data_IF_788892353421
#
_entry.id   IF_788892353421
#
_cell.length_a   1.000
_cell.length_b   1.000
_cell.length_c   1.000
_cell.angle_alpha   90.00
_cell.angle_beta   90.00
_cell.angle_gamma   90.00
#
_symmetry.space_group_name_H-M   'P 1'
#
loop_
_entity.id
_entity.type
_entity.pdbx_description
1 polymer ?
#
# COMPACT_ATOMS: atom_id res chain seq x y z
N UNK A 1 17.56 -7.80 -6.14
CA UNK A 1 16.43 -8.43 -5.67
C UNK A 1 15.53 -7.02 -5.36
N UNK A 2 16.15 -6.28 -4.24
CA UNK A 2 15.70 -4.86 -3.90
C UNK A 2 15.20 -3.89 -4.62
N UNK A 3 16.47 -3.10 -5.63
CA UNK A 3 16.28 -2.60 -6.26
C UNK A 3 15.42 -3.13 -7.65
N UNK A 4 14.76 -3.93 -7.92
CA UNK A 4 13.85 -4.31 -8.53
C UNK A 4 12.34 -3.97 -8.06
N UNK A 5 12.39 -5.02 -7.16
CA UNK A 5 10.42 -3.97 -6.59
C UNK A 5 10.60 -2.63 -6.10
N UNK A 6 11.72 -1.91 -6.12
CA UNK A 6 11.61 -0.48 -5.90
C UNK A 6 10.94 0.06 -7.63
N UNK A 7 11.73 -0.41 -8.25
CA UNK A 7 11.57 0.24 -9.61
C UNK A 7 10.17 -0.14 -10.31
N UNK A 8 9.92 -1.45 -10.10
CA UNK A 8 8.76 -1.62 -10.43
C UNK A 8 7.49 -0.92 -9.72
N UNK A 9 7.64 -0.42 -8.21
CA UNK A 9 6.44 0.28 -7.53
C UNK A 9 6.52 1.83 -7.71
N UNK A 10 8.15 2.41 -7.99
CA UNK A 10 8.21 3.60 -8.82
C UNK A 10 7.67 3.45 -10.10
N UNK A 11 7.74 2.65 -10.66
CA UNK A 11 6.34 2.96 -12.36
C UNK A 11 5.25 2.68 -11.92
N UNK A 12 4.90 1.84 -11.27
CA UNK A 12 3.69 2.12 -11.11
C UNK A 12 2.91 3.55 -10.87
N UNK A 13 3.74 3.68 -9.32
CA UNK A 13 3.25 5.10 -8.93
C UNK A 13 3.45 6.07 -10.15
N UNK A 14 4.42 5.98 -11.03
CA UNK A 14 4.55 7.39 -11.63
C UNK A 14 3.71 6.73 -12.53
N UNK A 15 2.96 5.74 -12.98
CA UNK A 15 1.69 5.32 -13.75
C UNK A 15 0.45 6.34 -13.35
N UNK A 16 0.29 5.90 -12.25
CA UNK A 16 -1.21 6.63 -11.38
C UNK A 16 -0.64 7.70 -11.61
N UNK A 17 0.52 9.03 -11.10
CA UNK A 17 -0.11 10.02 -10.98
C UNK A 17 -0.33 10.88 -11.70
N UNK A 18 -1.57 11.71 -11.66
CA UNK A 18 -1.58 13.15 -12.04
C UNK A 18 -0.48 13.74 -12.91
N UNK A 19 -1.04 14.13 -14.24
CA UNK A 19 0.37 14.96 -14.69
C UNK A 19 0.52 16.29 -14.43
N UNK A 20 1.55 16.46 -13.40
CA UNK A 20 1.77 18.24 -13.22
C UNK A 20 1.29 18.16 -11.54
N UNK A 21 0.91 16.74 -11.20
CA UNK A 21 0.58 17.22 -9.87
C UNK A 21 1.98 16.94 -8.63
N UNK A 22 1.20 17.79 -7.80
CA UNK A 22 2.57 17.81 -6.80
C UNK A 22 2.48 16.55 -5.55
N UNK A 23 1.10 16.17 -5.58
CA UNK A 23 1.48 14.63 -5.01
C UNK A 23 2.65 13.17 -5.51
N UNK A 24 3.88 13.40 -4.73
CA UNK A 24 4.44 12.50 -5.00
C UNK A 24 5.09 11.38 -4.34
N UNK A 25 4.84 10.02 -4.07
CA UNK A 25 5.27 8.94 -3.84
C UNK A 25 6.22 8.32 -3.97
N UNK A 26 7.55 7.70 -3.29
CA UNK A 26 8.41 6.92 -3.85
C UNK A 26 8.58 5.70 -3.30
N UNK A 27 8.84 4.57 -3.81
CA UNK A 27 9.23 3.68 -3.11
C UNK A 27 9.91 3.09 -2.29
N UNK A 28 10.63 4.50 -2.03
CA UNK A 28 11.92 4.29 -1.28
C UNK A 28 10.45 4.94 0.42
N UNK A 29 9.78 6.21 0.32
CA UNK A 29 8.93 6.88 1.08
C UNK A 29 7.79 5.19 1.45
N UNK A 30 7.71 4.69 0.65
CA UNK A 30 6.73 3.44 0.91
C UNK A 30 7.41 2.21 1.56
N UNK A 31 8.44 2.10 1.61
CA UNK A 31 9.34 1.14 2.28
C UNK A 31 9.59 1.58 3.48
N UNK A 32 9.96 2.93 3.83
CA UNK A 32 10.15 3.50 5.05
C UNK A 32 8.51 3.06 5.81
N UNK A 33 7.50 3.88 5.34
CA UNK A 33 6.29 3.68 6.12
C UNK A 33 5.76 2.47 6.27
N UNK A 34 6.02 1.25 5.43
CA UNK A 34 5.79 0.21 5.39
C UNK A 34 6.11 -0.43 6.48
N UNK A 35 7.75 -0.32 6.75
CA UNK A 35 8.32 -0.82 7.76
C UNK A 35 8.06 -0.50 8.99
N UNK A 36 7.58 0.88 8.96
CA UNK A 36 7.24 1.89 10.27
C UNK A 36 5.76 0.80 10.55
N UNK A 37 4.73 0.66 9.89
CA UNK A 37 3.54 -0.36 10.10
C UNK A 37 3.55 -1.44 10.68
N UNK A 38 4.53 -2.46 10.28
CA UNK A 38 4.92 -3.43 10.45
C UNK A 38 5.45 -3.92 11.88
N UNK A 39 6.29 -2.94 12.20
CA UNK A 39 6.74 -2.88 13.36
C UNK A 39 5.66 -2.33 14.17
N UNK A 40 4.47 -1.46 14.25
CA UNK A 40 3.56 -1.43 15.16
C UNK A 40 2.46 -2.63 15.27
N UNK A 41 2.81 -3.51 13.72
CA UNK A 41 1.58 -4.98 13.79
C UNK A 41 2.77 -5.84 14.93
N UNK A 42 4.12 -5.79 15.23
CA UNK A 42 4.80 -6.66 15.97
C UNK A 42 4.80 -6.20 17.38
N UNK A 43 3.92 -5.33 17.56
CA UNK A 43 3.37 -4.90 18.95
C UNK A 43 1.43 -5.34 19.16
N UNK A 44 1.33 -5.48 18.28
CA UNK A 44 -0.33 -5.93 18.24
C UNK A 44 0.22 -7.36 18.18
N UNK A 45 0.85 -7.86 17.26
CA UNK A 45 0.80 -9.03 17.61
C UNK A 45 1.41 -9.76 18.71
N UNK A 46 2.14 -9.17 19.74
CA UNK A 46 2.49 -9.82 20.52
C UNK A 46 1.63 -9.78 21.73
N UNK A 47 0.52 -8.63 21.90
CA UNK A 47 -0.71 -8.82 22.44
C UNK A 47 -1.89 -9.74 21.92
N UNK A 48 -1.78 -9.89 20.50
CA UNK A 48 -2.70 -11.03 19.99
C UNK A 48 -1.92 -12.01 19.27
N UNK A 49 -1.49 -12.56 19.58
CA UNK A 49 -1.04 -14.11 18.94
C UNK A 49 -1.67 -14.63 18.09
N UNK A 50 -2.71 -14.42 17.97
CA UNK A 50 -4.23 -15.52 17.23
C UNK A 50 -3.93 -14.79 15.65
N UNK A 51 -3.59 -13.44 15.85
CA UNK A 51 -3.49 -12.82 14.54
C UNK A 51 -2.03 -12.86 13.51
N UNK A 52 -1.04 -13.14 13.90
CA UNK A 52 0.48 -13.63 13.49
C UNK A 52 0.03 -14.53 12.30
N UNK A 53 0.30 -13.73 11.20
CA UNK A 53 0.09 -14.00 9.89
C UNK A 53 -1.00 -14.38 9.24
N UNK A 54 -1.95 -13.72 9.68
CA UNK A 54 -3.18 -13.57 8.89
C UNK A 54 -2.88 -12.16 8.27
N UNK A 55 -3.83 -12.48 6.65
CA UNK A 55 -3.47 -10.84 5.80
C UNK A 55 -3.77 -9.73 6.22
N UNK A 56 -2.89 -8.38 6.50
CA UNK A 56 -3.62 -7.07 6.55
C UNK A 56 -2.92 -6.26 5.72
N UNK A 57 -3.88 -4.94 6.01
CA UNK A 57 -3.33 -4.12 4.91
C UNK A 57 -2.84 -2.78 5.71
N UNK A 58 -2.43 -2.05 4.59
CA UNK A 58 -2.39 -0.62 5.13
C UNK A 58 -2.61 0.62 3.65
N UNK A 59 -2.85 1.59 3.92
CA UNK A 59 -3.11 2.17 2.79
C UNK A 59 -2.45 3.59 3.24
N UNK A 60 -1.30 4.43 2.58
CA UNK A 60 -0.63 5.34 2.64
C UNK A 60 -1.06 6.66 1.07
N UNK A 61 -1.30 7.62 1.94
CA UNK A 61 -1.57 9.17 0.71
C UNK A 61 -0.52 10.30 0.48
N UNK A 62 -0.46 10.55 -0.22
CA UNK A 62 -0.16 12.02 -0.55
C UNK A 62 -1.31 13.37 -0.91
N UNK A 63 -1.13 14.16 -0.19
CA UNK A 63 -2.56 15.01 0.02
C UNK A 63 -2.27 16.63 -0.17
N UNK A 64 -1.16 17.33 -0.83
CA UNK A 64 -0.31 18.30 -1.57
C UNK A 64 -1.63 18.91 -2.35
N UNK A 65 -2.26 18.49 -3.42
CA UNK A 65 -3.34 18.14 -3.97
C UNK A 65 -4.91 17.61 -3.63
N UNK A 66 -5.96 18.30 -2.62
CA UNK A 66 -6.54 17.38 -2.38
C UNK A 66 -7.64 16.95 -3.01
N UNK A 67 -8.05 17.04 -4.27
CA UNK A 67 -8.98 16.48 -5.20
C UNK A 67 -8.38 15.92 -5.91
N UNK A 68 -7.10 15.38 -5.57
CA UNK A 68 -6.28 14.16 -6.78
C UNK A 68 -5.26 13.63 -5.63
N UNK A 69 -5.19 13.62 -4.40
CA UNK A 69 -4.50 13.06 -3.77
C UNK A 69 -3.94 11.19 -4.48
N UNK A 70 -2.79 11.18 -3.89
CA UNK A 70 -1.91 9.98 -4.44
C UNK A 70 -2.31 8.89 -3.39
N UNK A 71 -2.51 7.92 -3.55
CA UNK A 71 -2.84 6.74 -2.36
C UNK A 71 -1.80 5.51 -3.10
N UNK A 72 -1.27 4.50 -2.22
CA UNK A 72 -0.95 3.16 -2.56
C UNK A 72 -1.46 2.33 -1.23
N UNK A 73 -2.21 1.80 -1.71
CA UNK A 73 -2.29 0.18 -1.06
C UNK A 73 -1.37 -1.13 -0.64
N UNK A 74 -1.21 -1.42 0.50
CA UNK A 74 -0.62 -2.63 1.00
C UNK A 74 -1.25 -3.60 1.46
N UNK A 75 -1.56 -4.56 0.80
CA UNK A 75 -2.09 -6.06 1.61
C UNK A 75 -1.13 -7.11 1.38
N UNK A 76 -0.70 -7.25 2.42
CA UNK A 76 0.63 -8.24 3.47
C UNK A 76 0.19 -9.51 3.11
N UNK A 77 -0.33 -10.44 2.33
CA UNK A 77 -0.68 -11.67 2.73
C UNK A 77 0.46 -12.78 2.85
N UNK A 78 0.23 -14.31 2.86
CA UNK A 78 1.76 -15.46 2.99
C UNK A 78 2.09 -15.39 2.32
N UNK A 79 1.97 -14.84 1.05
CA UNK A 79 2.58 -15.37 -0.10
C UNK A 79 3.49 -14.26 -0.56
N UNK A 80 2.64 -13.19 -0.80
CA UNK A 80 2.85 -12.13 -1.65
C UNK A 80 2.64 -10.82 -0.85
N UNK A 81 2.94 -9.83 -1.48
CA UNK A 81 2.55 -8.46 -1.08
C UNK A 81 2.09 -8.00 -1.92
N UNK A 82 0.98 -7.44 -2.10
CA UNK A 82 0.13 -7.03 -3.67
C UNK A 82 -0.13 -5.22 -3.25
N UNK A 83 0.29 -4.94 -4.34
CA UNK A 83 0.27 -3.15 -4.07
C UNK A 83 -0.41 -2.52 -5.26
N UNK A 84 -1.43 -1.61 -4.80
CA UNK A 84 -2.22 -0.78 -5.44
C UNK A 84 -2.14 0.65 -5.52
N UNK A 85 -2.57 0.99 -6.34
CA UNK A 85 -1.69 2.68 -6.63
C UNK A 85 -3.37 3.31 -7.29
N UNK A 86 -3.79 4.33 -6.73
CA UNK A 86 -4.73 5.03 -6.79
C UNK A 86 -4.50 6.81 -6.54
N UNK A 87 -5.64 7.03 -7.20
CA UNK A 87 -5.68 8.52 -7.41
C UNK A 87 -7.07 9.19 -6.86
N UNK A 88 -7.60 10.16 -6.01
CA UNK A 88 -8.89 10.55 -5.54
C UNK A 88 -9.16 11.46 -4.73
N UNK A 89 -10.20 11.99 -4.18
CA UNK A 89 -10.20 13.01 -3.40
C UNK A 89 -9.61 12.84 -1.89
N UNK A 90 -8.91 13.23 -1.46
CA UNK A 90 -8.40 13.09 -0.06
C UNK A 90 -9.19 12.48 1.29
N UNK A 91 -10.39 13.77 1.30
CA UNK A 91 -11.10 13.52 2.17
C UNK A 91 -12.36 11.90 1.88
N UNK A 92 -12.49 11.78 0.92
CA UNK A 92 -12.61 10.76 0.59
C UNK A 92 -12.19 9.36 0.74
N UNK A 93 -10.86 9.50 0.36
CA UNK A 93 -9.86 8.16 0.79
C UNK A 93 -9.76 8.20 1.78
N UNK A 94 -9.21 8.84 3.24
CA UNK A 94 -9.76 9.09 4.34
C UNK A 94 -10.81 8.49 5.26
N UNK A 95 -11.93 8.93 4.63
CA UNK A 95 -13.22 8.53 5.14
C UNK A 95 -13.15 6.64 4.57
N UNK A 96 -13.23 6.18 3.06
CA UNK A 96 -12.91 4.69 3.10
C UNK A 96 -11.92 4.29 3.79
N UNK A 97 -10.53 4.29 4.22
CA UNK A 97 -9.70 4.11 4.77
C UNK A 97 -10.10 3.88 6.21
N UNK A 98 -10.93 4.50 6.72
CA UNK A 98 -11.49 4.61 8.30
C UNK A 98 -12.95 3.69 8.06
N UNK A 99 -13.96 3.31 7.38
CA UNK A 99 -14.94 2.60 7.22
C UNK A 99 -14.83 1.12 6.75
N UNK A 100 -13.46 0.71 6.23
CA UNK A 100 -13.04 -0.38 5.49
C UNK A 100 -13.18 -1.15 6.78
N UNK A 101 -13.44 -2.85 6.70
CA UNK A 101 -12.94 -4.33 7.41
C UNK A 101 -11.43 -4.36 7.24
N UNK A 102 -11.31 -4.73 8.65
CA UNK A 102 -9.42 -5.69 8.44
C UNK A 102 -9.16 -6.00 7.58
N UNK A 103 -10.66 -7.28 7.07
CA UNK A 103 -10.10 -8.60 6.12
C UNK A 103 -10.10 -7.74 4.75
N UNK A 104 -8.25 -7.89 4.03
CA UNK A 104 -7.88 -7.27 2.69
C UNK A 104 -8.81 -7.94 1.47
N UNK A 105 -9.55 -8.70 1.78
CA UNK A 105 -10.52 -9.81 0.46
C UNK A 105 -11.25 -9.13 -0.32
N UNK A 106 -11.09 -8.64 -1.59
CA UNK A 106 -11.18 -7.63 -2.57
C UNK A 106 -11.09 -6.34 -2.64
N UNK A 107 -10.34 -5.95 -1.68
CA UNK A 107 -10.10 -4.91 -1.40
C UNK A 107 -9.15 -4.08 -2.88
N UNK A 108 -8.72 -4.46 -3.34
CA UNK A 108 -8.01 -3.73 -4.78
C UNK A 108 -9.47 -3.57 -5.98
N UNK A 109 -10.44 -4.43 -5.72
CA UNK A 109 -12.31 -4.07 -6.55
C UNK A 109 -12.96 -3.38 -6.29
N UNK A 110 -12.94 -2.80 -4.73
CA UNK A 110 -13.32 -2.08 -4.34
C UNK A 110 -12.86 -0.71 -4.19
N UNK A 111 -11.23 -0.34 -3.97
CA UNK A 111 -10.54 0.57 -4.39
C UNK A 111 -10.28 1.29 -5.94
N UNK A 112 -10.59 0.34 -7.14
CA UNK A 112 -11.00 0.46 -8.51
C UNK A 112 -12.30 0.89 -8.52
N UNK A 113 -13.35 0.03 -7.75
CA UNK A 113 -14.50 1.00 -7.70
C UNK A 113 -14.88 2.42 -7.20
N UNK A 114 -14.54 2.69 -6.04
CA UNK A 114 -14.44 3.60 -5.42
C UNK A 114 -13.47 5.40 -6.29
N UNK A 115 -12.02 4.57 -7.14
CA UNK A 115 -11.44 5.64 -7.00
C UNK A 115 -10.93 5.10 -8.18
N UNK A 116 -9.79 5.68 -8.46
CA UNK A 116 -9.00 6.62 -9.82
C UNK A 116 -7.78 5.27 -10.08
N UNK A 117 -8.31 3.99 -10.10
CA UNK A 117 -6.80 3.16 -10.18
C UNK A 117 -6.84 2.95 -11.50
N UNK A 118 -5.60 3.26 -12.14
CA UNK A 118 -5.30 3.20 -13.70
C UNK A 118 -4.71 1.65 -14.38
N UNK A 119 -4.00 0.99 -13.48
CA UNK A 119 -3.06 -0.20 -13.32
C UNK A 119 -3.78 -1.03 -12.56
N UNK A 120 -3.70 -2.44 -12.84
CA UNK A 120 -3.56 -3.41 -12.06
C UNK A 120 -2.66 -3.53 -10.95
N UNK A 121 -2.93 -4.50 -9.87
CA UNK A 121 -1.93 -4.17 -8.70
C UNK A 121 -0.65 -4.95 -8.76
N UNK A 122 0.24 -4.52 -8.35
CA UNK A 122 1.74 -5.68 -8.65
C UNK A 122 1.85 -6.22 -7.20
N UNK A 123 2.07 -7.56 -7.70
CA UNK A 123 2.11 -8.71 -6.87
C UNK A 123 3.82 -9.28 -6.72
N UNK A 124 4.52 -8.64 -5.50
CA UNK A 124 5.63 -8.83 -5.32
C UNK A 124 5.66 -10.27 -4.23
N UNK A 125 6.08 -11.05 -4.66
CA UNK A 125 6.58 -12.90 -4.10
C UNK A 125 7.39 -12.53 -2.58
N UNK A 126 6.98 -13.50 -1.74
CA UNK A 126 7.27 -12.87 -0.14
C UNK A 126 8.78 -12.63 0.14
N UNK A 127 9.71 -13.39 -0.58
CA UNK A 127 10.70 -13.66 -0.16
C UNK A 127 11.59 -12.12 -1.25
N UNK A 128 11.07 -11.75 -2.29
CA UNK A 128 11.31 -10.63 -3.01
C UNK A 128 10.88 -8.99 -2.56
N UNK A 129 10.09 -8.93 -1.86
CA UNK A 129 9.23 -8.32 -0.71
C UNK A 129 10.22 -7.99 0.85
N UNK A 130 10.67 -9.16 1.55
CA UNK A 130 11.17 -9.46 2.58
C UNK A 130 12.60 -8.97 2.48
N UNK A 131 13.19 -9.34 0.88
CA UNK A 131 14.54 -8.71 0.76
C UNK A 131 14.66 -7.28 0.37
N UNK A 132 13.77 -6.61 0.17
CA UNK A 132 13.14 -5.26 -0.16
C UNK A 132 12.75 -4.19 1.27
N UNK A 133 11.78 -5.28 1.80
CA UNK A 133 11.41 -3.84 3.15
C UNK A 133 13.09 -4.36 4.06
N UNK A 134 13.80 -5.44 3.93
CA UNK A 134 14.62 -5.76 4.88
C UNK A 134 13.97 -6.33 6.24
N UNK A 135 12.93 -7.21 6.41
CA UNK A 135 12.35 -7.64 7.64
C UNK A 135 10.89 -8.49 6.83
N UNK A 136 10.79 -9.40 7.74
CA UNK A 136 9.47 -10.31 7.62
C UNK A 136 8.36 -9.42 8.58
N UNK A 137 7.38 -10.43 8.01
CA UNK A 137 5.49 -10.01 8.63
C UNK A 137 4.76 -11.16 8.76
#
# INVERSE_FOLDING_TARGET
MAEAVAAVIDRTLAATRVTGSRNAITAADLREWAVAYLAEKDLEWAHFPELVGQPHWNLWMMDAELDNALFAAFVFGTAEVRVVCGTGDSFAIRSWDSDNPADPSGLEAELRRDFRVPEAGVSIGRTDAEAWLGRDW
#
